data_IF_189102586836
#
_entry.id   IF_189102586836
#
_cell.length_a   1.000
_cell.length_b   1.000
_cell.length_c   1.000
_cell.angle_alpha   90.00
_cell.angle_beta   90.00
_cell.angle_gamma   90.00
#
_symmetry.space_group_name_H-M   'P 1'
#
loop_
_entity.id
_entity.type
_entity.pdbx_description
1 polymer ?
#
# COMPACT_ATOMS: atom_id res chain seq x y z
N UNK A 1 -76.66 -38.58 -5.34
CA UNK A 1 -78.17 -38.43 -5.39
C UNK A 1 -79.38 -37.96 -4.88
N UNK A 2 -79.95 -37.43 -5.27
CA UNK A 2 -80.26 -36.48 -6.25
C UNK A 2 -78.58 -35.10 -6.01
N UNK A 3 -78.88 -34.41 -6.61
CA UNK A 3 -80.47 -33.76 -7.43
C UNK A 3 -79.18 -32.22 -8.16
N UNK A 4 -80.30 -31.75 -8.59
CA UNK A 4 -79.97 -30.63 -9.72
C UNK A 4 -80.26 -29.18 -8.96
N UNK A 5 -79.42 -27.80 -9.38
CA UNK A 5 -80.09 -27.32 -10.95
C UNK A 5 -79.44 -26.39 -11.49
N UNK A 6 -79.10 -26.45 -13.07
CA UNK A 6 -78.85 -25.47 -14.11
C UNK A 6 -79.42 -24.36 -13.98
N UNK A 7 -78.67 -23.40 -14.21
CA UNK A 7 -79.20 -21.80 -15.47
C UNK A 7 -78.43 -21.79 -15.97
N UNK A 8 -78.54 -21.76 -17.42
CA UNK A 8 -77.96 -21.39 -18.62
C UNK A 8 -78.66 -20.01 -18.97
N UNK A 9 -77.74 -18.61 -19.85
CA UNK A 9 -78.21 -17.97 -20.63
C UNK A 9 -76.63 -17.17 -20.71
N UNK A 10 -75.88 -16.99 -21.48
CA UNK A 10 -76.09 -16.63 -23.15
C UNK A 10 -75.43 -15.54 -23.46
N UNK A 11 -74.44 -14.73 -24.07
CA UNK A 11 -74.01 -13.63 -24.58
C UNK A 11 -74.34 -12.13 -24.67
N UNK A 12 -73.42 -12.03 -24.54
CA UNK A 12 -73.22 -10.06 -25.42
C UNK A 12 -72.03 -9.89 -25.66
N UNK A 13 -71.60 -9.20 -26.80
CA UNK A 13 -70.50 -9.19 -27.48
C UNK A 13 -69.55 -7.97 -27.06
N UNK A 14 -68.15 -7.48 -27.11
CA UNK A 14 -67.50 -6.97 -26.58
C UNK A 14 -67.06 -5.87 -27.30
N UNK A 15 -67.37 -4.45 -26.08
CA UNK A 15 -66.77 -3.34 -26.69
C UNK A 15 -65.00 -3.06 -26.69
N UNK A 16 -64.24 -3.01 -27.65
CA UNK A 16 -62.69 -2.72 -27.74
C UNK A 16 -63.19 -1.20 -26.85
N UNK A 17 -62.33 -0.99 -26.19
CA UNK A 17 -61.99 0.31 -25.54
C UNK A 17 -60.10 0.32 -25.71
N UNK A 18 -59.38 0.87 -26.29
CA UNK A 18 -58.02 1.13 -26.53
C UNK A 18 -57.98 2.28 -25.56
N UNK A 19 -57.40 1.84 -24.65
CA UNK A 19 -56.47 3.02 -24.00
C UNK A 19 -54.98 2.43 -23.92
N UNK A 20 -54.80 3.11 -24.80
CA UNK A 20 -53.28 3.91 -24.78
C UNK A 20 -52.98 4.69 -23.75
N UNK A 21 -52.11 4.92 -23.04
CA UNK A 21 -51.74 6.47 -22.72
C UNK A 21 -51.58 6.19 -21.12
N UNK A 22 -51.52 5.50 -20.21
CA UNK A 22 -51.34 5.70 -18.56
C UNK A 22 -50.23 5.49 -17.99
N UNK A 23 -49.84 4.37 -18.56
CA UNK A 23 -48.66 3.36 -17.64
C UNK A 23 -47.37 3.95 -17.48
N UNK A 24 -46.67 4.78 -18.55
CA UNK A 24 -45.10 5.46 -18.99
C UNK A 24 -44.84 6.24 -18.36
N UNK A 25 -45.93 7.10 -18.07
CA UNK A 25 -45.19 8.78 -17.77
C UNK A 25 -45.76 8.79 -16.19
N UNK A 26 -46.28 7.68 -15.35
CA UNK A 26 -46.69 7.69 -13.74
C UNK A 26 -45.21 6.98 -13.71
N UNK A 27 -44.17 6.03 -13.76
CA UNK A 27 -43.57 5.63 -13.51
C UNK A 27 -42.75 6.09 -13.47
N UNK A 28 -42.34 7.45 -14.41
CA UNK A 28 -41.10 8.41 -14.67
C UNK A 28 -40.52 9.08 -13.20
N UNK A 29 -41.32 9.42 -12.24
CA UNK A 29 -41.20 10.47 -11.03
C UNK A 29 -41.26 10.25 -9.82
N UNK A 30 -41.20 8.92 -9.77
CA UNK A 30 -40.48 8.28 -7.87
C UNK A 30 -39.22 9.07 -7.28
N UNK A 31 -39.64 10.78 -7.49
CA UNK A 31 -38.43 10.84 -6.85
C UNK A 31 -38.21 10.50 -5.63
N UNK A 32 -36.47 9.64 -5.21
CA UNK A 32 -36.22 9.29 -4.14
C UNK A 32 -35.96 10.34 -2.99
N UNK A 33 -37.42 10.51 -2.43
CA UNK A 33 -36.84 11.43 -1.26
C UNK A 33 -36.29 10.94 -0.13
N UNK A 34 -35.25 10.59 -0.06
CA UNK A 34 -34.58 10.03 1.33
C UNK A 34 -34.93 10.96 2.55
N UNK A 35 -35.48 10.42 3.39
CA UNK A 35 -35.81 10.42 4.71
C UNK A 35 -34.57 11.88 5.47
N UNK A 36 -34.93 12.84 5.85
CA UNK A 36 -34.52 13.79 6.42
C UNK A 36 -33.82 13.12 7.22
N UNK A 37 -33.92 12.26 8.49
CA UNK A 37 -33.49 11.65 9.61
C UNK A 37 -32.66 10.62 8.79
N UNK A 38 -32.73 10.20 7.53
CA UNK A 38 -31.29 9.21 7.10
C UNK A 38 -30.41 9.35 6.89
N UNK A 39 -30.67 10.93 6.12
CA UNK A 39 -29.17 11.69 5.75
C UNK A 39 -28.35 12.40 7.40
N UNK A 40 -29.50 12.91 8.20
CA UNK A 40 -28.75 13.46 10.04
C UNK A 40 -27.92 12.37 10.33
N UNK A 41 -28.20 10.95 10.45
CA UNK A 41 -27.76 9.80 11.00
C UNK A 41 -26.64 9.09 10.23
N UNK A 42 -26.65 9.20 8.98
CA UNK A 42 -25.26 9.40 8.50
C UNK A 42 -23.93 10.51 8.22
N UNK A 43 -24.77 11.57 8.64
CA UNK A 43 -23.62 12.67 9.04
C UNK A 43 -23.52 12.29 10.60
N UNK A 44 -23.59 12.47 10.96
CA UNK A 44 -23.42 11.94 12.91
C UNK A 44 -22.17 10.88 12.99
N UNK A 45 -22.67 9.77 12.14
CA UNK A 45 -21.64 8.89 11.86
C UNK A 45 -20.57 8.86 11.05
N UNK A 46 -20.43 9.73 10.31
CA UNK A 46 -19.39 10.20 10.01
C UNK A 46 -18.34 10.78 10.76
N UNK A 47 -19.11 11.91 11.42
CA UNK A 47 -18.30 13.12 12.69
C UNK A 47 -17.94 12.01 14.06
N UNK A 48 -18.94 11.21 14.40
CA UNK A 48 -17.82 9.99 15.23
C UNK A 48 -16.84 9.59 14.87
N UNK A 49 -17.06 8.59 13.67
CA UNK A 49 -15.85 7.96 13.29
C UNK A 49 -14.44 9.16 13.65
N UNK A 50 -14.55 10.10 12.22
CA UNK A 50 -13.76 11.18 12.48
C UNK A 50 -12.81 11.79 13.54
N UNK A 51 -13.84 12.29 14.66
CA UNK A 51 -13.45 12.57 16.03
C UNK A 51 -12.72 11.27 16.55
N UNK A 52 -13.48 9.89 16.56
CA UNK A 52 -12.84 8.80 17.04
C UNK A 52 -11.41 8.38 16.47
N UNK A 53 -11.05 8.54 15.20
CA UNK A 53 -9.78 8.37 14.44
C UNK A 53 -9.02 9.28 14.99
N UNK A 54 -9.18 10.88 14.99
CA UNK A 54 -8.67 11.94 15.14
C UNK A 54 -7.98 11.54 17.10
N UNK A 55 -9.01 11.35 18.07
CA UNK A 55 -8.79 10.84 19.33
C UNK A 55 -7.71 9.91 19.42
N UNK A 56 -7.78 8.65 18.73
CA UNK A 56 -6.61 7.50 18.54
C UNK A 56 -5.33 8.11 17.93
N UNK A 57 -5.94 8.75 17.28
CA UNK A 57 -4.10 9.08 16.51
C UNK A 57 -3.61 9.78 17.20
N UNK A 58 -4.53 10.98 18.01
CA UNK A 58 -3.53 11.96 19.10
C UNK A 58 -3.16 10.98 20.09
N UNK A 59 -4.07 10.28 20.86
CA UNK A 59 -3.33 9.49 21.87
C UNK A 59 -2.15 8.37 21.44
N UNK A 60 -2.42 7.81 20.53
CA UNK A 60 -0.94 6.90 19.92
C UNK A 60 0.20 8.00 19.75
N UNK A 61 -0.09 9.07 19.21
CA UNK A 61 1.71 10.06 18.98
C UNK A 61 1.92 10.32 20.24
N UNK A 62 0.89 10.87 21.62
CA UNK A 62 1.62 10.64 22.84
C UNK A 62 2.00 9.56 23.33
N UNK A 63 1.51 8.61 23.52
CA UNK A 63 2.08 7.43 23.79
C UNK A 63 3.59 6.57 23.29
N UNK A 64 3.26 6.91 21.54
CA UNK A 64 4.58 7.35 20.71
C UNK A 64 5.84 7.68 21.20
N UNK A 65 5.42 9.17 21.52
CA UNK A 65 6.46 10.04 21.86
C UNK A 65 6.80 10.40 23.66
N UNK A 66 6.33 9.35 23.96
CA UNK A 66 6.46 9.18 25.61
C UNK A 66 7.26 7.42 25.36
N UNK A 67 7.14 6.74 24.61
CA UNK A 67 8.57 5.66 24.59
C UNK A 67 9.33 5.96 23.91
N UNK A 68 9.66 6.91 23.02
CA UNK A 68 11.02 7.34 22.32
C UNK A 68 11.31 8.88 23.36
N UNK A 69 11.00 9.02 24.17
CA UNK A 69 11.42 9.93 24.92
C UNK A 69 11.57 9.46 26.43
N UNK A 70 11.75 7.68 26.65
CA UNK A 70 11.73 7.45 27.82
C UNK A 70 12.88 7.38 28.04
N UNK A 71 13.57 8.06 29.52
CA UNK A 71 14.75 8.43 30.45
C UNK A 71 14.72 7.32 31.59
N UNK A 72 16.22 6.59 31.47
CA UNK A 72 15.22 5.08 32.95
C UNK A 72 15.82 6.64 34.20
N UNK A 73 16.04 7.86 34.21
CA UNK A 73 16.41 8.49 35.27
C UNK A 73 15.29 9.62 35.74
N UNK A 74 14.19 9.45 34.87
CA UNK A 74 13.01 10.47 34.98
C UNK A 74 12.18 9.59 36.44
N UNK A 75 11.14 10.55 37.36
CA UNK A 75 10.68 10.34 38.34
C UNK A 75 9.42 8.72 37.71
N UNK A 76 9.13 8.01 37.88
CA UNK A 76 8.40 7.13 37.47
C UNK A 76 8.46 5.48 38.16
N UNK A 77 7.19 4.53 37.94
CA UNK A 77 7.44 3.58 38.51
C UNK A 77 8.39 2.95 39.29
N UNK A 78 9.11 2.31 38.46
CA UNK A 78 10.49 1.80 39.03
C UNK A 78 11.92 2.30 39.29
N UNK A 79 11.13 4.00 39.54
CA UNK A 79 12.62 5.18 39.90
C UNK A 79 12.04 5.91 41.09
N UNK A 80 12.52 6.69 41.53
CA UNK A 80 12.49 7.89 42.65
C UNK A 80 13.21 8.76 42.50
N UNK A 81 12.71 9.62 40.97
CA UNK A 81 13.60 10.97 40.70
C UNK A 81 13.35 11.99 41.50
N UNK A 82 14.28 12.47 42.01
CA UNK A 82 13.85 14.42 42.56
C UNK A 82 13.73 15.81 41.27
N UNK A 83 13.91 15.76 40.74
CA UNK A 83 14.10 16.45 39.23
C UNK A 83 12.61 16.41 38.05
N UNK A 84 12.00 17.39 37.76
CA UNK A 84 11.13 17.07 36.94
C UNK A 84 11.69 16.23 35.75
N UNK A 85 10.62 15.44 34.98
CA UNK A 85 11.00 14.40 34.18
C UNK A 85 11.22 15.22 32.49
N UNK A 86 12.42 14.28 32.22
CA UNK A 86 12.65 15.04 30.35
C UNK A 86 11.92 14.88 29.59
N UNK A 87 11.11 13.45 29.69
CA UNK A 87 10.12 12.45 28.58
C UNK A 87 9.36 14.02 28.36
N UNK A 88 9.60 14.01 26.94
CA UNK A 88 8.09 14.92 26.32
C UNK A 88 6.95 14.46 26.49
N UNK A 89 6.28 13.73 26.77
CA UNK A 89 4.82 13.44 27.66
C UNK A 89 4.79 13.41 29.26
N UNK A 90 5.93 14.52 29.41
CA UNK A 90 5.61 15.04 31.01
C UNK A 90 5.94 13.74 32.18
N UNK A 91 5.65 13.69 33.16
CA UNK A 91 4.95 12.90 34.07
C UNK A 91 4.36 11.84 33.79
N UNK A 92 3.38 12.21 32.88
CA UNK A 92 2.62 11.24 32.41
C UNK A 92 3.08 9.98 31.42
N UNK A 93 3.57 10.54 30.70
CA UNK A 93 4.42 10.03 29.67
C UNK A 93 5.96 9.19 30.01
N UNK A 94 6.67 9.57 30.92
CA UNK A 94 7.31 8.88 32.31
C UNK A 94 7.24 8.00 32.59
N UNK A 95 6.03 8.22 33.30
CA UNK A 95 5.17 6.87 33.92
C UNK A 95 4.46 5.47 32.82
N UNK A 96 4.12 6.44 31.96
CA UNK A 96 3.66 4.87 30.61
C UNK A 96 4.84 4.60 29.94
N UNK A 97 5.94 5.06 29.92
CA UNK A 97 7.00 4.64 29.00
C UNK A 97 7.65 3.84 29.72
N UNK A 98 8.04 4.02 31.68
CA UNK A 98 8.33 3.56 32.38
C UNK A 98 7.69 1.68 32.34
N UNK A 99 6.52 2.11 32.90
CA UNK A 99 5.77 0.22 33.08
C UNK A 99 5.76 -0.16 31.94
N UNK A 100 5.20 0.07 30.52
CA UNK A 100 5.18 -0.34 29.43
C UNK A 100 6.99 -0.98 28.85
N UNK A 101 7.81 -0.24 28.95
CA UNK A 101 9.26 -0.80 28.78
C UNK A 101 9.51 -1.59 29.42
N UNK A 102 9.30 -1.62 31.09
CA UNK A 102 9.38 -2.43 31.91
C UNK A 102 8.73 -4.26 31.70
N UNK A 103 7.65 -3.84 31.35
CA UNK A 103 6.59 -5.60 31.26
C UNK A 103 7.09 -5.57 29.68
N UNK A 104 7.28 -4.96 28.53
CA UNK A 104 6.56 -5.28 27.38
C UNK A 104 7.91 -5.40 26.69
N UNK A 105 9.53 -4.34 27.27
CA UNK A 105 10.40 -3.69 26.30
C UNK A 105 10.34 -3.41 25.38
N UNK A 106 11.32 -3.20 24.09
CA UNK A 106 10.88 -2.52 22.55
C UNK A 106 9.28 -3.25 21.97
N UNK A 107 8.61 -4.47 22.79
CA UNK A 107 7.59 -4.60 21.76
C UNK A 107 6.17 -3.53 22.11
N UNK A 108 6.42 -3.19 23.18
CA UNK A 108 5.66 -1.53 24.24
C UNK A 108 5.55 -0.69 22.65
N UNK A 109 5.96 -0.68 21.76
CA UNK A 109 5.79 0.45 20.88
C UNK A 109 4.83 -0.35 19.69
N UNK A 110 4.43 -1.85 19.68
CA UNK A 110 2.88 -1.70 19.59
C UNK A 110 2.03 -1.49 19.37
N UNK A 111 1.84 -0.87 20.75
CA UNK A 111 0.39 -0.32 21.63
C UNK A 111 0.45 0.89 20.33
N UNK A 112 1.27 2.21 20.40
CA UNK A 112 0.69 2.74 20.04
C UNK A 112 0.36 2.74 18.32
N UNK A 113 0.71 1.86 17.50
CA UNK A 113 0.81 0.84 16.33
C UNK A 113 -0.43 0.84 16.41
N UNK A 114 -1.04 -0.48 17.71
CA UNK A 114 -2.05 -0.86 17.26
C UNK A 114 -3.44 0.15 17.35
N UNK A 115 -2.82 1.43 18.09
CA UNK A 115 -4.14 2.49 18.15
C UNK A 115 -4.37 2.92 17.09
N UNK A 116 -3.09 3.48 16.22
CA UNK A 116 -3.39 3.86 14.97
C UNK A 116 -3.96 2.94 13.72
N UNK A 117 -3.56 1.61 13.90
CA UNK A 117 -4.68 0.67 12.78
C UNK A 117 -5.96 0.53 13.22
N UNK A 118 -6.22 0.48 14.67
CA UNK A 118 -7.62 0.57 15.41
C UNK A 118 -8.40 1.90 15.20
N UNK A 119 -7.88 3.02 14.62
CA UNK A 119 -8.51 3.84 14.47
C UNK A 119 -8.51 4.77 12.60
N UNK A 120 -7.66 3.91 11.74
CA UNK A 120 -7.71 3.59 10.90
C UNK A 120 -8.82 2.72 10.15
N UNK A 121 -9.05 1.15 10.74
CA UNK A 121 -9.99 0.86 10.56
C UNK A 121 -11.46 1.23 11.12
N UNK A 122 -11.43 2.41 12.31
CA UNK A 122 -12.80 2.98 12.43
C UNK A 122 -13.14 4.40 11.29
N UNK A 123 -12.26 4.52 11.07
CA UNK A 123 -12.28 5.80 9.85
C UNK A 123 -12.79 4.98 8.47
N UNK A 124 -12.46 3.29 8.14
CA UNK A 124 -12.76 3.08 7.03
C UNK A 124 -14.37 3.02 6.37
N UNK A 125 -14.75 3.37 5.61
CA UNK A 125 -16.09 4.07 4.82
C UNK A 125 -17.52 3.11 5.05
N UNK A 126 -17.30 1.64 5.88
CA UNK A 126 -18.07 0.79 6.62
C UNK A 126 -17.17 0.62 8.23
N UNK A 127 -16.24 0.77 8.77
CA UNK A 127 -15.63 0.63 9.74
C UNK A 127 -16.46 -0.02 11.02
N UNK A 128 -17.79 0.90 10.87
CA UNK A 128 -18.90 0.83 12.07
C UNK A 128 -19.93 0.13 11.79
N UNK A 129 -20.13 0.01 10.27
CA UNK A 129 -21.21 -1.55 10.32
C UNK A 129 -20.43 -2.74 10.23
N UNK A 130 -19.16 -3.19 10.32
CA UNK A 130 -18.55 -4.25 10.32
C UNK A 130 -17.95 -4.65 11.44
N UNK A 131 -18.08 -3.89 12.81
CA UNK A 131 -18.11 -3.69 14.41
C UNK A 131 -18.61 -5.55 14.31
N UNK A 132 -18.16 -6.55 13.96
CA UNK A 132 -18.87 -7.63 14.64
C UNK A 132 -17.33 -7.89 15.92
N UNK A 133 -19.14 -8.17 17.26
CA UNK A 133 -17.80 -8.84 18.28
C UNK A 133 -17.03 -9.59 18.29
N UNK A 134 -17.17 -10.77 17.59
CA UNK A 134 -16.00 -12.27 17.10
C UNK A 134 -14.71 -11.10 16.37
N UNK A 135 -14.81 -10.72 15.65
CA UNK A 135 -13.86 -9.73 14.92
C UNK A 135 -13.14 -9.53 15.81
N UNK A 136 -13.87 -8.35 16.83
CA UNK A 136 -12.70 -7.95 17.61
C UNK A 136 -12.41 -8.44 18.82
N UNK A 137 -12.90 -9.40 19.30
CA UNK A 137 -12.26 -10.60 20.14
C UNK A 137 -11.04 -11.24 19.42
N UNK A 138 -10.96 -11.72 18.44
CA UNK A 138 -10.14 -12.63 17.56
C UNK A 138 -8.65 -11.19 17.06
N UNK A 139 -9.34 -10.40 17.00
CA UNK A 139 -8.19 -9.12 16.62
C UNK A 139 -7.60 -8.92 17.79
N UNK A 140 -8.15 -8.31 18.79
CA UNK A 140 -7.77 -8.55 20.42
C UNK A 140 -6.86 -9.43 20.91
N UNK A 141 -7.18 -11.13 20.53
CA UNK A 141 -6.57 -12.08 21.15
C UNK A 141 -5.15 -11.99 20.34
N UNK A 142 -5.66 -11.62 18.91
CA UNK A 142 -4.19 -11.32 17.59
C UNK A 142 -3.29 -10.71 18.21
N UNK A 143 -3.83 -9.37 18.93
CA UNK A 143 -2.87 -8.54 19.05
C UNK A 143 -1.92 -9.25 20.36
N UNK A 144 -2.64 -9.83 21.78
CA UNK A 144 -1.96 -9.93 22.94
C UNK A 144 -1.40 -11.27 22.05
N UNK A 145 -1.49 -11.88 21.72
CA UNK A 145 -0.77 -12.63 20.87
C UNK A 145 0.95 -12.28 20.43
N UNK A 146 0.90 -11.65 19.89
CA UNK A 146 1.87 -10.58 19.05
C UNK A 146 2.60 -9.94 19.92
N UNK A 147 1.97 -9.03 20.89
CA UNK A 147 2.58 -8.61 22.10
C UNK A 147 3.58 -9.57 22.86
N UNK A 148 2.86 -10.72 23.09
CA UNK A 148 3.60 -11.29 24.12
C UNK A 148 4.23 -12.35 23.65
N UNK A 149 4.84 -12.79 22.32
CA UNK A 149 5.81 -13.62 21.58
C UNK A 149 6.35 -12.19 21.01
N UNK A 150 5.78 -11.57 20.50
CA UNK A 150 6.92 -10.11 20.33
C UNK A 150 7.87 -10.22 21.54
N UNK A 151 7.19 -10.13 22.86
CA UNK A 151 8.45 -9.99 23.55
C UNK A 151 9.21 -10.97 24.20
N UNK A 152 8.73 -12.39 24.05
CA UNK A 152 9.60 -13.18 23.90
C UNK A 152 11.01 -13.30 22.68
N UNK A 153 10.21 -12.92 21.67
CA UNK A 153 11.43 -12.63 20.64
C UNK A 153 12.66 -11.96 20.87
N UNK A 154 11.79 -10.94 21.67
CA UNK A 154 12.72 -9.49 22.02
C UNK A 154 14.21 -9.66 23.59
N UNK A 155 12.74 -11.10 24.00
CA UNK A 155 13.65 -11.04 25.65
C UNK A 155 15.08 -11.91 24.65
N UNK A 156 14.81 -12.73 23.82
CA UNK A 156 16.21 -13.97 23.58
C UNK A 156 17.05 -13.33 22.68
N UNK A 157 16.41 -12.53 21.89
CA UNK A 157 17.13 -11.88 20.21
C UNK A 157 17.60 -10.66 20.25
N UNK A 158 17.30 -9.64 21.04
CA UNK A 158 17.69 -8.25 21.52
C UNK A 158 18.34 -8.18 22.62
N UNK A 159 19.08 -6.57 22.64
CA UNK A 159 19.84 -5.88 23.74
C UNK A 159 19.36 -5.37 24.11
N UNK A 160 18.94 -4.79 25.19
CA UNK A 160 18.10 -4.15 26.05
C UNK A 160 18.39 -2.53 25.96
N UNK A 161 19.89 -2.20 25.52
CA UNK A 161 20.43 -1.05 25.07
C UNK A 161 20.46 -0.19 26.40
N UNK A 162 19.62 0.86 26.36
CA UNK A 162 19.09 1.72 27.21
C UNK A 162 18.00 1.31 28.09
N UNK A 163 17.08 0.14 27.76
CA UNK A 163 15.90 -0.35 28.99
C UNK A 163 16.57 -0.44 30.37
N UNK A 164 15.67 -0.36 31.52
CA UNK A 164 16.47 -0.48 32.64
C UNK A 164 15.90 -2.43 32.41
N UNK A 165 14.90 -2.44 32.22
CA UNK A 165 14.45 -4.48 32.01
C UNK A 165 14.86 -5.03 31.02
N UNK A 166 14.73 -6.12 30.11
CA UNK A 166 15.29 -6.82 28.96
C UNK A 166 14.58 -6.37 28.14
N UNK A 167 15.21 -6.42 26.98
CA UNK A 167 14.34 -6.56 25.44
C UNK A 167 13.14 -6.19 25.36
N UNK A 168 12.85 -7.21 25.97
CA UNK A 168 11.56 -7.97 26.00
C UNK A 168 10.40 -7.89 27.46
N UNK A 169 11.08 -6.63 28.33
CA UNK A 169 10.35 -6.96 29.51
C UNK A 169 10.26 -8.48 30.43
N UNK A 170 9.81 -8.43 31.31
CA UNK A 170 9.18 -9.43 32.41
C UNK A 170 8.40 -10.16 31.61
N UNK A 171 7.00 -9.63 30.60
CA UNK A 171 6.97 -10.70 29.78
C UNK A 171 7.70 -11.46 29.23
N UNK A 172 8.33 -10.79 28.64
CA UNK A 172 9.31 -11.48 27.45
C UNK A 172 10.24 -12.95 27.82
N UNK A 173 10.73 -12.00 29.51
CA UNK A 173 11.34 -13.06 30.18
C UNK A 173 11.02 -14.41 30.81
N UNK A 174 9.66 -14.80 30.55
CA UNK A 174 9.04 -15.09 31.30
C UNK A 174 8.17 -16.46 30.16
N UNK A 175 7.84 -15.79 28.72
CA UNK A 175 7.26 -16.41 27.76
C UNK A 175 8.59 -16.94 27.32
N UNK A 176 9.67 -16.39 26.75
CA UNK A 176 10.98 -16.85 26.56
C UNK A 176 11.95 -17.71 26.97
N UNK A 177 12.03 -17.68 27.96
CA UNK A 177 13.04 -18.62 28.72
C UNK A 177 11.83 -19.71 28.94
N UNK A 178 10.45 -19.74 29.30
CA UNK A 178 9.80 -20.60 29.09
C UNK A 178 9.34 -21.49 28.35
N UNK A 179 9.75 -21.26 26.97
CA UNK A 179 9.64 -21.94 25.71
C UNK A 179 10.92 -22.60 25.21
N UNK A 180 11.94 -21.58 25.87
CA UNK A 180 13.12 -22.30 25.55
C UNK A 180 13.47 -23.56 26.11
N UNK A 181 13.26 -23.30 27.68
CA UNK A 181 12.88 -24.81 28.76
C UNK A 181 12.04 -25.70 28.13
N UNK A 182 11.11 -25.63 27.47
CA UNK A 182 10.08 -26.50 26.97
C UNK A 182 10.76 -26.95 25.30
N UNK A 183 11.19 -26.75 24.42
CA UNK A 183 11.37 -26.82 23.43
C UNK A 183 12.90 -26.75 22.60
N UNK A 184 13.98 -26.53 23.79
CA UNK A 184 15.24 -26.30 23.70
C UNK A 184 15.38 -24.53 22.86
N UNK A 185 16.31 -23.78 22.37
CA UNK A 185 16.38 -22.44 22.06
C UNK A 185 16.14 -23.08 20.40
N UNK A 186 16.35 -23.39 19.64
CA UNK A 186 15.72 -23.63 18.32
C UNK A 186 14.16 -23.79 17.99
N UNK A 187 13.82 -24.53 18.70
CA UNK A 187 12.06 -24.70 19.03
C UNK A 187 11.43 -23.77 19.56
N UNK A 188 11.85 -23.10 20.88
CA UNK A 188 11.13 -22.02 21.45
C UNK A 188 11.57 -20.98 20.52
N UNK A 189 11.81 -20.95 20.06
CA UNK A 189 12.67 -19.53 18.66
C UNK A 189 11.10 -19.83 17.75
N UNK A 190 11.46 -21.31 17.23
CA UNK A 190 10.34 -21.30 15.95
C UNK A 190 8.89 -21.26 16.44
N UNK A 191 8.75 -21.46 17.87
CA UNK A 191 7.28 -21.51 17.77
C UNK A 191 6.64 -20.07 18.44
N UNK A 192 8.19 -19.60 19.24
CA UNK A 192 7.55 -17.97 19.05
C UNK A 192 7.21 -17.40 17.98
N UNK A 193 8.12 -17.55 16.85
CA UNK A 193 8.06 -16.70 15.88
C UNK A 193 6.92 -17.32 14.75
N UNK A 194 6.46 -18.60 14.82
CA UNK A 194 4.80 -18.73 14.45
C UNK A 194 4.02 -18.64 15.04
N UNK A 195 3.75 -18.18 16.53
CA UNK A 195 2.61 -17.68 17.28
C UNK A 195 2.94 -16.26 17.20
N UNK A 196 3.86 -15.58 16.90
CA UNK A 196 3.97 -14.38 16.12
C UNK A 196 3.32 -13.44 14.71
N UNK A 197 3.32 -14.65 13.96
CA UNK A 197 3.30 -14.23 12.86
C UNK A 197 1.94 -14.57 12.47
N UNK A 198 1.26 -16.21 13.39
CA UNK A 198 -0.29 -16.16 13.56
C UNK A 198 -0.72 -14.76 14.30
N UNK A 199 -0.37 -14.49 15.02
CA UNK A 199 -0.80 -13.34 16.11
C UNK A 199 -1.45 -11.95 14.85
N UNK A 200 -0.17 -11.93 14.51
CA UNK A 200 -0.23 -10.74 13.71
C UNK A 200 -0.99 -10.97 12.25
N UNK A 201 -1.47 -12.13 12.02
CA UNK A 201 -2.07 -12.43 10.44
C UNK A 201 -3.71 -12.09 11.38
N UNK A 202 -3.82 -12.39 12.57
CA UNK A 202 -5.45 -12.53 13.23
C UNK A 202 -5.51 -11.04 14.05
N UNK A 203 -4.45 -10.40 14.30
CA UNK A 203 -4.77 -8.89 14.49
C UNK A 203 -5.03 -7.88 13.51
N UNK A 204 -4.07 -8.20 12.36
CA UNK A 204 -4.24 -7.26 11.28
C UNK A 204 -5.39 -7.92 10.24
N UNK A 205 -5.97 -9.24 10.39
CA UNK A 205 -6.28 -9.56 9.26
C UNK A 205 -6.01 -9.28 7.51
N UNK A 206 -4.57 -9.72 7.39
CA UNK A 206 -3.53 -9.89 6.43
C UNK A 206 -3.72 -10.61 5.81
N UNK A 207 -4.00 -10.83 4.43
CA UNK A 207 -3.91 -11.87 3.35
C UNK A 207 -2.10 -12.07 3.39
N UNK A 208 -1.41 -12.92 3.38
CA UNK A 208 0.19 -13.04 3.25
C UNK A 208 0.72 -13.32 1.58
N UNK A 209 -0.51 -13.36 0.71
CA UNK A 209 -0.16 -13.59 -0.62
C UNK A 209 -0.34 -12.00 -1.18
N UNK A 210 -1.39 -11.08 -0.14
CA UNK A 210 -1.43 -9.44 -0.66
C UNK A 210 -0.61 -8.60 -0.13
N UNK A 211 0.08 -9.39 0.92
CA UNK A 211 1.23 -8.53 1.53
C UNK A 211 2.64 -8.99 0.60
N UNK A 212 2.74 -9.69 0.11
CA UNK A 212 3.75 -10.51 -1.09
C UNK A 212 3.44 -9.42 -2.57
N UNK A 213 2.25 -9.67 -3.08
CA UNK A 213 2.23 -8.58 -4.30
C UNK A 213 2.61 -7.48 -3.86
N UNK A 214 1.85 -6.57 -2.46
CA UNK A 214 1.96 -5.14 -2.28
C UNK A 214 4.14 -5.22 -2.39
N UNK A 215 4.63 -5.79 -1.73
CA UNK A 215 5.76 -5.57 -1.71
C UNK A 215 6.66 -5.76 -2.94
N UNK A 216 6.11 -7.20 -4.11
CA UNK A 216 6.40 -7.02 -5.32
C UNK A 216 6.32 -5.62 -6.28
N UNK A 217 5.30 -5.09 -5.77
CA UNK A 217 5.03 -3.88 -6.54
C UNK A 217 5.17 -2.74 -6.38
N UNK A 218 5.96 -2.62 -4.87
CA UNK A 218 6.57 -1.47 -4.28
C UNK A 218 8.28 -1.76 -5.03
N UNK A 219 8.72 -2.67 -4.91
CA UNK A 219 10.03 -2.78 -5.07
C UNK A 219 10.08 -2.66 -6.98
N UNK A 220 8.86 -3.14 -7.88
CA UNK A 220 8.71 -2.49 -8.93
C UNK A 220 8.71 -1.36 -9.61
N UNK A 221 8.10 -0.53 -8.65
CA UNK A 221 7.54 1.12 -8.67
C UNK A 221 9.05 1.96 -8.30
N UNK A 222 9.56 1.54 -7.53
CA UNK A 222 11.13 2.03 -6.76
C UNK A 222 12.14 1.59 -8.00
N UNK A 223 12.22 0.44 -8.40
CA UNK A 223 13.08 0.18 -9.53
C UNK A 223 13.04 1.15 -11.02
N UNK A 224 11.22 0.99 -11.57
CA UNK A 224 10.84 2.28 -11.99
C UNK A 224 11.28 3.49 -12.18
N UNK A 225 11.30 3.76 -10.99
CA UNK A 225 11.67 5.12 -10.65
C UNK A 225 12.96 5.59 -10.80
N UNK A 226 13.79 4.69 -10.51
CA UNK A 226 15.37 5.04 -10.56
C UNK A 226 15.44 5.00 -11.96
N UNK A 227 14.90 4.05 -12.61
CA UNK A 227 14.76 3.69 -14.27
C UNK A 227 14.53 5.18 -15.20
N UNK A 228 13.69 5.93 -14.39
CA UNK A 228 13.47 6.91 -15.11
C UNK A 228 14.09 8.13 -14.97
N UNK A 229 14.77 8.44 -13.60
CA UNK A 229 15.90 9.20 -12.85
C UNK A 229 16.80 9.09 -13.47
N UNK A 230 17.56 7.99 -13.83
CA UNK A 230 18.86 7.47 -14.79
C UNK A 230 18.30 7.66 -16.16
N UNK A 231 17.51 7.83 -17.19
CA UNK A 231 17.09 7.91 -18.21
C UNK A 231 17.11 9.75 -18.56
N UNK A 232 16.75 10.42 -17.19
CA UNK A 232 16.79 11.54 -17.64
C UNK A 232 17.84 12.11 -17.70
N UNK A 233 19.13 11.87 -16.55
CA UNK A 233 20.26 11.73 -16.75
C UNK A 233 21.08 12.00 -17.57
N UNK A 234 20.76 10.65 -18.03
CA UNK A 234 21.59 10.40 -19.45
C UNK A 234 21.20 11.05 -20.70
N UNK A 235 20.44 11.74 -20.88
CA UNK A 235 19.38 12.68 -21.94
C UNK A 235 19.97 14.09 -21.65
N UNK A 236 20.18 14.17 -20.28
CA UNK A 236 20.94 15.46 -19.81
C UNK A 236 22.92 15.38 -20.38
N UNK A 237 23.16 14.58 -20.34
CA UNK A 237 24.64 14.25 -20.68
C UNK A 237 24.91 13.70 -22.28
N UNK A 238 24.15 13.44 -22.66
CA UNK A 238 24.53 12.64 -23.96
C UNK A 238 24.67 13.86 -24.81
N UNK A 239 26.09 13.62 -25.67
CA UNK A 239 26.52 14.52 -26.77
C UNK A 239 25.54 15.04 -27.64
N UNK A 240 24.97 15.65 -27.87
CA UNK A 240 24.71 16.59 -29.38
C UNK A 240 25.42 16.23 -30.05
N UNK A 241 25.50 15.01 -30.93
CA UNK A 241 26.53 14.02 -31.27
C UNK A 241 26.05 15.05 -32.67
N UNK A 242 26.17 16.09 -33.20
CA UNK A 242 26.47 16.00 -34.54
C UNK A 242 25.08 16.79 -35.45
N UNK A 243 24.56 17.42 -35.86
CA UNK A 243 23.74 18.43 -37.26
C UNK A 243 25.57 18.46 -38.05
N UNK A 244 26.14 17.63 -38.59
CA UNK A 244 27.20 17.90 -38.65
C UNK A 244 27.21 16.48 -40.31
N UNK A 245 26.35 17.22 -41.43
CA UNK A 245 26.69 16.70 -42.51
C UNK A 245 25.64 16.64 -43.79
N UNK A 246 24.70 18.07 -43.28
CA UNK A 246 23.73 18.16 -44.84
C UNK A 246 24.24 19.43 -45.24
N UNK A 247 25.32 20.12 -45.36
CA UNK A 247 26.01 20.96 -45.96
C UNK A 247 25.97 20.94 -47.52
N UNK A 248 24.93 20.41 -48.43
CA UNK A 248 25.25 20.05 -49.67
C UNK A 248 25.18 21.82 -50.24
N UNK A 249 26.17 22.24 -50.97
CA UNK A 249 26.16 23.81 -52.11
C UNK A 249 26.01 23.84 -53.11
N UNK A 250 24.07 24.53 -52.85
CA UNK A 250 23.81 24.68 -54.54
C UNK A 250 24.40 25.35 -55.12
N UNK A 251 24.96 24.73 -56.19
CA UNK A 251 25.44 25.56 -57.51
C UNK A 251 24.13 25.94 -58.21
N UNK A 252 24.44 27.25 -58.27
CA UNK A 252 23.45 28.25 -58.69
C UNK A 252 23.32 28.23 -60.15
N UNK A 253 22.02 27.70 -60.71
CA UNK A 253 22.21 27.97 -62.22
C UNK A 253 22.04 29.14 -63.14
N UNK A 254 23.13 29.83 -63.54
CA UNK A 254 23.39 30.43 -64.77
C UNK A 254 24.04 30.22 -65.77
N UNK A 255 22.73 29.97 -66.78
CA UNK A 255 23.50 30.13 -68.03
C UNK A 255 23.65 31.38 -68.24
N UNK A 256 24.60 31.56 -69.76
CA UNK A 256 24.34 31.79 -70.62
C UNK A 256 24.85 31.13 -71.74
N UNK A 257 24.77 31.45 -73.51
CA UNK A 257 25.27 31.03 -74.69
C UNK A 257 25.24 29.66 -75.00
N UNK A 258 24.70 29.07 -75.64
CA UNK A 258 24.89 28.49 -77.07
C UNK A 258 25.32 29.65 -78.22
N UNK A 259 26.98 29.43 -78.76
CA UNK A 259 26.64 29.07 -80.08
C UNK A 259 27.29 28.16 -80.70
N UNK A 260 27.08 27.51 -82.28
CA UNK A 260 27.72 27.43 -83.12
C UNK A 260 28.95 26.30 -83.22
N UNK A 261 28.17 25.29 -84.13
CA UNK A 261 28.86 24.56 -85.51
C UNK A 261 30.38 24.05 -84.83
N UNK A 262 30.05 22.55 -85.95
CA UNK A 262 31.50 21.92 -86.72
C UNK A 262 32.15 20.60 -86.31
N UNK A 263 32.26 19.85 -86.15
CA UNK A 263 32.10 18.98 -87.50
C UNK A 263 32.68 17.32 -87.29
N UNK A 264 31.97 16.65 -88.30
CA UNK A 264 32.18 15.24 -88.84
C UNK A 264 34.53 15.00 -88.48
N UNK A 265 34.75 14.16 -88.10
CA UNK A 265 35.17 12.79 -88.68
C UNK A 265 35.06 11.51 -88.00
N UNK A 266 34.96 10.75 -88.78
CA UNK A 266 35.20 8.99 -87.75
C UNK A 266 36.63 8.55 -88.60
N UNK A 267 36.88 7.33 -88.97
CA UNK A 267 37.16 6.50 -87.83
C UNK A 267 38.69 5.81 -87.86
N UNK A 268 39.45 4.53 -87.54
CA UNK A 268 40.52 3.99 -87.85
C UNK A 268 40.85 3.24 -86.75
N UNK A 269 40.83 1.81 -86.05
CA UNK A 269 41.04 0.73 -86.94
C UNK A 269 42.16 0.30 -86.60
N UNK A 270 42.43 -1.10 -85.73
CA UNK A 270 43.86 -2.09 -85.44
C UNK A 270 45.06 -1.57 -85.93
N UNK A 271 46.01 -1.99 -85.31
CA UNK A 271 46.33 -3.75 -84.89
C UNK A 271 47.38 -3.47 -83.07
N UNK A 272 48.04 -4.21 -83.02
CA UNK A 272 48.09 -5.98 -83.32
C UNK A 272 48.47 -6.59 -81.54
N UNK A 273 49.29 -7.07 -81.70
CA UNK A 273 49.70 -8.37 -80.24
C UNK A 273 51.17 -8.31 -80.20
N UNK A 274 51.75 -9.18 -78.76
CA UNK A 274 52.64 -8.95 -78.68
C UNK A 274 54.26 -9.68 -78.50
N UNK A 275 55.45 -9.84 -77.72
CA UNK A 275 55.34 -11.03 -77.06
C UNK A 275 56.41 -10.99 -75.67
N UNK A 276 56.14 -11.83 -74.64
CA UNK A 276 56.96 -12.59 -73.58
C UNK A 276 57.73 -12.12 -72.45
N UNK A 277 57.73 -12.58 -71.74
CA UNK A 277 59.03 -12.47 -70.58
C UNK A 277 59.97 -13.07 -70.71
N UNK A 278 61.21 -13.04 -69.67
CA UNK A 278 61.67 -14.29 -69.13
C UNK A 278 61.92 -14.16 -67.88
N UNK A 279 62.57 -14.83 -67.02
CA UNK A 279 62.37 -15.25 -65.78
C UNK A 279 63.87 -15.17 -64.84
N UNK A 280 63.60 -15.24 -63.77
CA UNK A 280 64.82 -15.84 -62.08
C UNK A 280 66.53 -15.40 -62.52
N UNK A 281 67.14 -15.21 -61.80
CA UNK A 281 67.11 -16.53 -60.89
C UNK A 281 66.33 -16.40 -59.37
#
# INVERSE_FOLDING_TARGET
MPSASTRLARHGPIPRSLHTGGSLAQQARRKNVTPAGVKIVRHISHGLREIGFLLLATVAAFLFIALASYVPADPAWTHTGTSAPMNLGGVAGAWFADIALYFFGYPAYLFPLGLVFAGWRLFKRNGLAEIDAEIIVFRTVGFLVTVGTGCGLAALHLQPGALRGSAGGIVGDLCGHGLINAFGPGGGTLFLAALFLAGVTLASGLSWLSLVDLIGKSIWDVAALFARAGSWVAGRIAPRRGEAGDDEPQQQGRAPELPLAGGRQEPVLVAELPPQAPPAP
#
